data_IF_968017037149
#
_entry.id   IF_968017037149
#
_cell.length_a   1.000
_cell.length_b   1.000
_cell.length_c   1.000
_cell.angle_alpha   90.00
_cell.angle_beta   90.00
_cell.angle_gamma   90.00
#
_symmetry.space_group_name_H-M   'P 1'
#
loop_
_entity.id
_entity.type
_entity.pdbx_description
1 polymer ?
#
# COMPACT_ATOMS: atom_id res chain seq x y z
N UNK A 1 -22.91 3.45 -6.21
CA UNK A 1 -22.44 4.53 -5.50
C UNK A 1 -21.90 3.84 -3.71
N UNK A 2 -21.00 3.64 -3.42
CA UNK A 2 -20.25 3.42 -2.23
C UNK A 2 -20.84 4.54 -1.30
N UNK A 3 -21.71 4.20 -0.65
CA UNK A 3 -22.19 4.99 0.89
C UNK A 3 -21.86 4.92 2.29
N UNK A 4 -21.14 3.08 2.16
CA UNK A 4 -20.77 2.72 3.60
C UNK A 4 -19.88 1.71 3.74
N UNK A 5 -19.07 1.33 4.39
CA UNK A 5 -18.17 0.38 4.61
C UNK A 5 -18.58 -1.04 3.97
N UNK A 6 -19.86 -1.53 4.33
CA UNK A 6 -19.94 -3.16 4.02
C UNK A 6 -19.73 -3.27 2.45
N UNK A 7 -20.71 -1.84 1.65
CA UNK A 7 -20.62 -1.98 0.54
C UNK A 7 -19.03 -1.80 -0.30
N UNK A 8 -18.33 -1.24 0.29
CA UNK A 8 -17.01 -1.59 0.19
C UNK A 8 -16.36 -2.29 0.26
N UNK A 9 -16.72 -3.22 0.88
CA UNK A 9 -15.95 -4.73 1.61
C UNK A 9 -16.92 -5.69 0.50
N UNK A 10 -17.98 -5.48 0.18
CA UNK A 10 -18.46 -6.19 -0.85
C UNK A 10 -17.68 -5.95 -2.40
N UNK A 11 -17.50 -5.17 -2.92
CA UNK A 11 -17.19 -4.55 -3.96
C UNK A 11 -15.82 -4.98 -4.28
N UNK A 12 -15.09 -4.72 -2.85
CA UNK A 12 -13.65 -5.27 -2.64
C UNK A 12 -13.39 -7.31 -3.00
N UNK A 13 -14.40 -7.85 -2.27
CA UNK A 13 -14.63 -9.35 -2.23
C UNK A 13 -15.14 -9.63 -3.61
N UNK A 14 -15.81 -9.04 -4.58
CA UNK A 14 -16.46 -9.43 -5.53
C UNK A 14 -15.43 -8.65 -6.79
N UNK A 15 -14.64 -8.14 -6.95
CA UNK A 15 -13.98 -7.73 -7.68
C UNK A 15 -12.60 -7.64 -7.37
N UNK A 16 -12.01 -8.46 -6.44
CA UNK A 16 -10.65 -8.71 -6.16
C UNK A 16 -9.76 -7.65 -5.42
N UNK A 17 -9.64 -6.95 -6.46
CA UNK A 17 -8.78 -5.46 -6.51
C UNK A 17 -9.61 -4.28 -6.37
N UNK A 18 -9.17 -2.66 -5.57
CA UNK A 18 -9.61 -2.05 -5.64
C UNK A 18 -8.86 -0.58 -5.64
N UNK A 19 -8.43 -0.07 -6.40
CA UNK A 19 -7.58 1.10 -6.42
C UNK A 19 -8.44 2.14 -5.70
N UNK A 20 -7.97 3.21 -4.89
CA UNK A 20 -8.10 4.14 -4.39
C UNK A 20 -8.89 4.94 -4.59
N UNK A 21 -7.41 5.30 -5.85
CA UNK A 21 -7.84 6.71 -6.93
C UNK A 21 -8.50 6.67 -7.81
N UNK A 22 -8.81 7.32 -9.00
CA UNK A 22 -9.00 7.79 -10.41
C UNK A 22 -7.58 6.68 -11.30
N UNK A 23 -8.07 6.13 -12.06
CA UNK A 23 -7.08 5.60 -12.85
C UNK A 23 -7.22 5.38 -14.20
N UNK A 24 -6.85 4.64 -15.02
CA UNK A 24 -6.77 4.67 -16.16
C UNK A 24 -8.07 3.93 -16.87
N UNK A 25 -8.88 3.04 -15.76
CA UNK A 25 -10.52 2.18 -16.12
C UNK A 25 -11.38 3.24 -15.43
N UNK A 26 -12.32 3.20 -16.36
CA UNK A 26 -13.22 4.27 -16.13
C UNK A 26 -13.96 2.88 -14.87
N UNK A 27 -14.67 3.86 -13.91
CA UNK A 27 -15.42 3.28 -12.47
C UNK A 27 -14.77 2.37 -11.88
N UNK A 28 -13.23 2.05 -11.72
CA UNK A 28 -12.67 0.83 -11.12
C UNK A 28 -11.82 2.22 -10.03
N UNK A 29 -12.47 2.78 -9.00
CA UNK A 29 -11.72 3.61 -7.77
C UNK A 29 -12.82 3.52 -7.34
N UNK A 30 -12.33 3.55 -5.66
CA UNK A 30 -13.34 4.51 -4.27
C UNK A 30 -13.62 5.57 -4.73
N UNK A 31 -12.56 6.31 -5.46
CA UNK A 31 -12.84 7.84 -5.52
C UNK A 31 -13.99 7.81 -6.94
N UNK A 32 -14.12 7.40 -8.01
CA UNK A 32 -14.65 7.45 -8.63
C UNK A 32 -16.71 7.07 -8.11
N UNK A 33 -16.60 5.99 -7.36
CA UNK A 33 -17.85 5.08 -6.91
C UNK A 33 -18.04 6.00 -5.33
N UNK A 34 -17.38 6.60 -5.03
CA UNK A 34 -17.74 6.96 -3.58
C UNK A 34 -18.68 8.71 -3.75
N UNK A 35 -19.62 9.11 -3.38
CA UNK A 35 -19.87 10.48 -3.05
C UNK A 35 -18.92 11.73 -2.58
N UNK A 36 -18.53 12.68 -3.28
CA UNK A 36 -17.66 13.65 -2.89
C UNK A 36 -17.72 13.84 -1.54
N UNK A 37 -19.04 14.25 -0.90
CA UNK A 37 -19.01 14.60 0.40
C UNK A 37 -18.73 13.58 1.68
N UNK A 38 -18.81 12.50 1.02
CA UNK A 38 -17.75 11.42 2.14
C UNK A 38 -16.22 10.99 1.73
N UNK A 39 -15.87 11.30 0.62
CA UNK A 39 -14.46 11.46 0.18
C UNK A 39 -13.77 12.22 0.39
N UNK A 40 -14.23 14.36 -0.12
CA UNK A 40 -13.34 15.33 0.37
C UNK A 40 -14.11 16.35 1.07
N UNK A 41 -15.26 15.94 1.07
CA UNK A 41 -16.59 16.71 2.05
C UNK A 41 -16.66 16.91 3.60
N UNK A 42 -17.45 17.66 3.70
CA UNK A 42 -17.88 17.47 5.32
C UNK A 42 -17.87 16.09 5.69
N UNK A 43 -18.56 15.23 5.50
CA UNK A 43 -18.56 13.75 5.96
C UNK A 43 -17.24 12.91 5.76
N UNK A 44 -16.32 13.40 5.10
CA UNK A 44 -14.95 12.49 5.24
C UNK A 44 -14.74 11.60 6.05
N UNK A 45 -15.26 12.08 7.11
CA UNK A 45 -14.65 11.51 8.89
C UNK A 45 -15.81 10.32 9.01
N UNK A 46 -16.83 10.03 7.97
CA UNK A 46 -17.88 9.02 7.83
C UNK A 46 -17.19 8.06 6.36
N UNK A 47 -16.45 8.61 5.82
CA UNK A 47 -16.03 7.89 4.46
C UNK A 47 -15.33 7.06 4.11
N UNK A 48 -14.39 6.35 3.30
CA UNK A 48 -13.47 5.65 2.95
C UNK A 48 -12.04 5.83 3.28
N UNK A 49 -11.47 7.17 3.90
CA UNK A 49 -10.32 7.33 4.69
C UNK A 49 -10.48 6.55 6.12
N UNK A 50 -11.89 6.92 6.72
CA UNK A 50 -11.80 5.95 8.16
C UNK A 50 -12.03 4.71 7.93
N UNK A 51 -12.61 4.25 6.75
CA UNK A 51 -13.02 2.51 6.86
C UNK A 51 -11.77 2.05 6.94
N UNK A 52 -10.67 2.72 6.13
CA UNK A 52 -9.53 1.71 5.88
C UNK A 52 -8.67 0.38 7.15
N UNK A 53 -8.62 1.39 8.43
CA UNK A 53 -8.80 0.27 9.54
C UNK A 53 -9.38 -0.69 9.79
N UNK A 54 -11.12 -0.60 9.58
CA UNK A 54 -11.53 -1.57 10.05
C UNK A 54 -11.83 -2.48 9.11
N UNK A 55 -11.99 -2.49 7.99
CA UNK A 55 -11.26 -3.00 6.11
C UNK A 55 -10.42 -3.81 6.55
N UNK A 56 -8.83 -3.48 7.04
CA UNK A 56 -8.00 -4.25 7.05
C UNK A 56 -7.78 -5.38 7.97
N UNK A 57 -8.49 -4.90 9.08
CA UNK A 57 -8.85 -5.68 10.72
C UNK A 57 -10.46 -6.51 10.61
N UNK A 58 -10.83 -6.77 9.39
CA UNK A 58 -11.59 -7.76 8.86
C UNK A 58 -10.83 -9.21 8.33
N UNK A 59 -9.47 -9.04 8.24
CA UNK A 59 -8.74 -10.06 7.23
C UNK A 59 -9.23 -10.60 5.87
N UNK A 60 -10.30 -10.05 5.77
CA UNK A 60 -10.66 -9.87 4.09
C UNK A 60 -9.89 -9.47 2.85
N UNK A 61 -8.97 -8.38 3.06
CA UNK A 61 -8.40 -7.87 1.94
C UNK A 61 -6.60 -6.76 2.98
N UNK A 62 -5.86 -7.26 1.63
CA UNK A 62 -4.79 -6.48 1.88
C UNK A 62 -4.57 -5.08 1.54
N UNK A 63 -4.10 -4.24 2.05
CA UNK A 63 -3.68 -2.57 1.85
C UNK A 63 -2.92 -2.56 1.64
N UNK A 64 -2.81 -1.27 0.22
CA UNK A 64 -0.80 -1.43 0.29
C UNK A 64 -0.53 -0.56 -1.13
N UNK A 65 0.22 -0.06 -1.38
CA UNK A 65 0.07 0.73 -2.97
C UNK A 65 0.58 -0.07 -4.08
N UNK A 66 -0.55 -1.38 -3.88
CA UNK A 66 -0.41 -2.19 -5.08
C UNK A 66 -0.39 -2.34 -6.44
N UNK A 67 -0.82 -0.91 -7.09
CA UNK A 67 -1.59 -0.56 -8.12
C UNK A 67 -0.80 0.48 -8.85
N UNK A 68 -0.59 0.39 -10.48
CA UNK A 68 0.15 1.18 -10.61
C UNK A 68 0.84 2.40 -10.77
N UNK A 69 1.78 3.17 -11.01
CA UNK A 69 1.87 4.28 -10.25
C UNK A 69 1.99 5.02 -8.83
N UNK A 70 2.33 3.18 -8.06
CA UNK A 70 2.27 3.14 -6.58
C UNK A 70 0.86 3.58 -5.99
N UNK A 71 0.28 3.62 -6.23
CA UNK A 71 -1.04 3.82 -6.17
C UNK A 71 -1.64 2.94 -4.97
N UNK A 72 -2.01 3.49 -4.40
CA UNK A 72 -3.24 2.76 -2.83
C UNK A 72 -4.27 2.02 -3.19
N UNK A 73 -4.70 0.94 -2.76
CA UNK A 73 -5.95 0.39 -2.66
C UNK A 73 -6.05 -1.08 -1.59
N UNK A 74 -6.91 -1.46 -2.06
CA UNK A 74 -7.05 -3.16 -1.43
C UNK A 74 -7.10 -4.08 -2.50
N UNK A 75 -6.40 -5.55 -2.14
CA UNK A 75 -6.66 -6.98 -2.76
C UNK A 75 -7.02 -7.86 -2.18
N UNK A 76 -8.08 -8.59 -2.54
CA UNK A 76 -8.78 -9.43 -1.91
C UNK A 76 -8.06 -10.31 -1.15
N UNK A 77 -7.95 -11.26 -0.05
CA UNK A 77 -7.18 -12.03 0.29
C UNK A 77 -6.86 -13.52 -0.57
N UNK A 78 -8.33 -13.26 -1.57
CA UNK A 78 -8.67 -14.49 -2.42
C UNK A 78 -7.45 -14.55 -4.17
N UNK A 79 -7.46 -13.04 -3.75
CA UNK A 79 -6.01 -12.52 -5.15
C UNK A 79 -5.14 -11.96 -4.98
N UNK A 80 -4.60 -12.11 -3.51
CA UNK A 80 -3.52 -11.74 -3.31
C UNK A 80 -2.30 -13.03 -3.40
N UNK A 81 -2.36 -13.82 -3.14
CA UNK A 81 -1.59 -14.73 -3.57
C UNK A 81 -1.13 -14.82 -5.20
N UNK A 82 -1.89 -14.92 -5.96
CA UNK A 82 -1.69 -14.86 -7.28
C UNK A 82 -0.46 -13.10 -7.44
N UNK A 83 -1.17 -11.70 -6.49
CA UNK A 83 -0.26 -10.72 -7.11
C UNK A 83 0.94 -10.98 -6.73
N UNK A 84 0.82 -11.46 -5.51
CA UNK A 84 2.15 -11.96 -4.55
C UNK A 84 3.07 -12.80 -5.93
N UNK A 85 2.76 -13.53 -6.09
CA UNK A 85 3.22 -14.34 -7.30
C UNK A 85 4.08 -13.70 -8.55
N UNK A 86 3.12 -13.58 -9.13
CA UNK A 86 3.77 -12.79 -10.42
C UNK A 86 4.50 -11.38 -9.57
N UNK A 87 4.14 -10.32 -8.93
CA UNK A 87 4.69 -9.23 -8.45
C UNK A 87 6.31 -9.28 -7.63
N UNK A 88 6.73 -10.64 -6.98
CA UNK A 88 7.60 -10.96 -6.53
C UNK A 88 8.81 -11.81 -7.81
N UNK A 89 8.11 -12.40 -8.25
CA UNK A 89 9.06 -12.32 -10.06
C UNK A 89 9.35 -11.25 -10.56
N UNK A 90 8.24 -10.61 -10.93
CA UNK A 90 8.52 -8.71 -11.80
C UNK A 90 10.36 -8.56 -10.93
N UNK A 91 9.44 -8.54 -9.57
CA UNK A 91 10.85 -7.51 -8.51
C UNK A 91 11.25 -8.73 -7.65
N UNK A 92 12.42 -9.07 -8.31
CA UNK A 92 13.25 -10.47 -7.08
C UNK A 92 14.13 -8.99 -6.32
N UNK A 93 13.69 -10.28 -5.14
CA UNK A 93 14.74 -9.01 -3.73
C UNK A 93 15.84 -8.65 -4.16
N UNK A 94 16.47 -9.90 -4.89
CA UNK A 94 18.02 -9.56 -4.88
C UNK A 94 18.57 -8.37 -5.78
N UNK A 95 17.38 -7.92 -6.85
CA UNK A 95 17.73 -6.75 -7.61
C UNK A 95 17.11 -5.39 -6.97
N UNK A 96 16.45 -5.28 -6.08
CA UNK A 96 15.88 -4.14 -4.96
C UNK A 96 17.33 -3.40 -4.16
N UNK A 97 17.01 -2.55 -4.29
CA UNK A 97 18.08 -1.72 -3.23
C UNK A 97 18.72 -2.06 -2.27
N UNK A 98 20.02 -1.56 -1.69
CA UNK A 98 20.30 -2.22 -0.68
C UNK A 98 19.49 -1.58 0.88
N UNK A 99 19.29 0.06 0.59
CA UNK A 99 18.33 0.17 1.25
C UNK A 99 16.90 -0.42 1.78
N UNK A 100 15.89 -0.66 0.33
CA UNK A 100 15.14 -1.30 0.00
C UNK A 100 14.94 -2.62 1.32
N UNK A 101 16.11 -3.40 0.92
CA UNK A 101 16.76 -4.74 1.49
C UNK A 101 16.57 -4.53 3.16
N UNK A 102 17.76 -3.62 4.10
CA UNK A 102 17.78 -3.22 4.64
C UNK A 102 16.04 -2.80 5.46
N UNK A 103 15.80 -2.06 4.72
CA UNK A 103 13.97 -1.40 5.51
C UNK A 103 13.28 -2.80 5.84
N UNK A 104 13.23 -3.40 4.54
CA UNK A 104 12.67 -4.82 4.17
C UNK A 104 12.99 -6.04 6.16
N UNK A 105 14.34 -5.85 6.03
CA UNK A 105 14.97 -6.77 7.43
C UNK A 105 14.46 -6.00 8.56
N UNK A 106 14.30 -5.06 9.03
CA UNK A 106 14.20 -3.99 9.98
C UNK A 106 12.60 -4.38 10.04
N UNK A 107 11.67 -4.49 9.02
CA UNK A 107 10.33 -4.38 8.95
C UNK A 107 10.62 -6.26 9.78
N UNK A 108 10.92 -6.94 9.23
CA UNK A 108 10.88 -8.55 9.72
C UNK A 108 11.29 -8.72 10.77
N UNK A 109 12.41 -8.11 11.27
CA UNK A 109 12.84 -8.50 12.64
C UNK A 109 11.71 -7.82 14.06
N UNK A 110 11.03 -6.87 13.59
CA UNK A 110 10.46 -5.92 14.55
C UNK A 110 8.64 -6.82 14.54
N UNK A 111 8.31 -7.59 13.39
CA UNK A 111 7.15 -7.51 12.69
C UNK A 111 6.43 -6.57 12.05
N UNK A 112 6.14 -5.48 12.87
CA UNK A 112 5.22 -4.25 12.62
C UNK A 112 5.96 -2.88 12.92
N UNK A 113 5.72 -2.25 11.97
CA UNK A 113 6.24 -0.64 12.90
C UNK A 113 5.42 0.29 12.13
N UNK A 114 5.00 1.20 12.59
CA UNK A 114 4.62 2.62 12.48
C UNK A 114 5.78 3.48 11.29
N UNK A 115 5.06 4.09 9.94
CA UNK A 115 5.98 4.26 9.15
C UNK A 115 7.38 5.45 10.05
N UNK A 116 7.16 6.40 11.07
CA UNK A 116 8.48 6.97 11.06
C UNK A 116 9.07 5.97 12.02
N UNK A 117 8.67 5.23 12.66
CA UNK A 117 9.57 3.69 13.43
C UNK A 117 10.43 3.08 12.70
N UNK A 118 9.97 2.86 11.79
CA UNK A 118 10.42 1.89 10.46
C UNK A 118 11.82 2.91 9.76
N UNK A 119 11.14 4.07 9.41
CA UNK A 119 12.08 5.40 8.68
C UNK A 119 13.33 5.24 9.52
N UNK A 120 13.12 5.48 11.34
CA UNK A 120 14.17 5.90 12.26
C UNK A 120 15.27 4.54 12.34
N UNK A 121 13.96 3.21 12.76
CA UNK A 121 15.41 2.14 12.98
C UNK A 121 15.63 1.63 11.47
N UNK A 122 15.31 2.15 10.35
CA UNK A 122 16.38 1.37 9.01
C UNK A 122 17.08 3.20 8.59
N UNK A 123 17.56 3.89 9.63
CA UNK A 123 19.02 4.80 9.93
C UNK A 123 18.30 5.79 8.99
N UNK A 124 16.78 6.04 8.44
CA UNK A 124 16.46 7.53 7.65
C UNK A 124 16.28 8.65 8.73
N UNK A 125 16.65 10.32 8.23
CA UNK A 125 16.18 11.39 9.26
C UNK A 125 14.66 11.21 8.96
N UNK A 126 14.62 11.41 9.60
CA UNK A 126 12.98 12.45 9.75
C UNK A 126 12.48 13.85 9.88
N UNK A 127 14.09 14.54 9.71
CA UNK A 127 13.54 15.70 10.02
C UNK A 127 14.13 16.27 8.43
N UNK A 128 13.37 17.23 8.11
CA UNK A 128 13.91 18.44 6.83
C UNK A 128 15.30 19.08 7.53
N UNK A 129 16.49 18.93 7.61
CA UNK A 129 17.54 20.02 8.14
C UNK A 129 17.31 21.01 6.92
N UNK A 130 16.64 22.11 7.50
CA UNK A 130 16.35 23.55 7.31
C UNK A 130 18.31 23.82 7.14
N UNK A 131 18.62 24.07 5.86
CA UNK A 131 19.79 24.61 5.89
C UNK A 131 20.14 25.91 5.58
N UNK A 132 20.45 25.91 7.06
CA UNK A 132 21.09 27.68 7.47
C UNK A 132 22.05 27.98 7.25
N UNK A 133 22.36 28.68 5.97
CA UNK A 133 23.20 29.49 5.39
C UNK A 133 23.74 30.24 6.02
N UNK A 134 25.08 29.86 6.79
CA UNK A 134 26.06 30.62 7.61
C UNK A 134 26.99 31.87 6.43
N UNK A 135 26.53 32.33 6.26
CA UNK A 135 27.62 33.26 5.39
C UNK A 135 29.02 33.58 5.60
N UNK A 136 29.62 33.13 6.72
CA UNK A 136 30.60 33.40 7.79
C UNK A 136 31.49 31.91 7.38
N UNK A 137 30.80 30.56 7.17
CA UNK A 137 31.29 30.06 7.57
C UNK A 137 31.05 28.62 6.13
N UNK A 138 31.75 28.76 5.01
CA UNK A 138 31.69 27.99 3.77
C UNK A 138 31.82 27.03 4.36
N UNK A 139 30.73 25.81 4.45
CA UNK A 139 30.91 24.59 3.99
C UNK A 139 31.96 23.74 4.74
N UNK A 140 31.61 23.22 6.33
CA UNK A 140 31.47 21.72 6.57
C UNK A 140 31.44 20.68 5.58
N UNK A 141 31.63 19.63 5.24
CA UNK A 141 30.86 18.79 4.26
C UNK A 141 29.62 18.16 5.57
N UNK A 142 28.90 18.62 4.91
CA UNK A 142 27.28 18.00 5.53
C UNK A 142 26.87 16.07 5.65
N UNK A 143 27.30 15.68 6.65
CA UNK A 143 27.05 14.47 6.41
C UNK A 143 25.04 14.17 6.42
N UNK A 144 25.52 13.62 4.85
CA UNK A 144 23.80 13.42 4.30
C UNK A 144 23.35 12.34 5.14
N UNK A 145 22.58 13.20 6.06
CA UNK A 145 21.52 12.50 6.54
C UNK A 145 20.46 11.38 5.94
N UNK A 146 20.39 10.27 5.46
CA UNK A 146 19.47 9.36 4.25
C UNK A 146 18.20 10.12 4.87
N UNK A 147 17.89 11.12 3.55
CA UNK A 147 16.46 11.37 3.49
C UNK A 147 15.19 10.84 3.90
N UNK A 148 14.18 11.37 4.39
CA UNK A 148 13.01 10.29 4.40
C UNK A 148 11.81 10.43 3.97
N UNK A 149 12.03 11.13 2.49
CA UNK A 149 11.71 10.98 1.10
C UNK A 149 11.82 9.86 0.46
N UNK A 150 13.49 8.86 0.59
CA UNK A 150 13.77 7.95 0.01
C UNK A 150 13.29 6.93 0.86
N UNK A 151 13.21 6.56 1.98
CA UNK A 151 13.08 5.48 2.72
C UNK A 151 11.33 5.36 1.88
N UNK A 152 10.60 6.91 1.92
CA UNK A 152 8.86 6.19 1.57
C UNK A 152 9.20 5.89 0.18
N UNK A 153 9.98 6.02 -0.69
CA UNK A 153 10.01 5.65 -1.95
C UNK A 153 10.72 4.03 -2.36
N UNK A 154 11.28 3.80 -1.01
CA UNK A 154 11.75 2.35 -1.11
C UNK A 154 10.55 1.26 -0.28
N UNK A 155 10.00 1.97 0.79
CA UNK A 155 9.04 1.43 1.06
C UNK A 155 7.74 1.20 0.13
N UNK A 156 7.39 2.07 -0.64
CA UNK A 156 6.79 2.15 -1.95
C UNK A 156 6.69 0.92 -3.19
N UNK A 157 8.17 1.28 -2.91
CA UNK A 157 8.97 -0.16 -3.99
C UNK A 157 8.22 -1.49 -3.50
N UNK A 158 8.74 -1.52 -2.37
CA UNK A 158 8.48 -3.09 -1.70
C UNK A 158 7.26 -3.38 -1.56
N UNK A 159 6.30 -2.08 -1.52
CA UNK A 159 4.71 -2.43 -1.36
C UNK A 159 4.17 -2.92 -3.13
N UNK A 160 4.08 -2.27 -3.85
CA UNK A 160 4.70 -2.73 -5.19
C UNK A 160 5.07 -3.70 -5.42
N UNK A 161 6.20 -4.80 -4.99
CA UNK A 161 6.76 -5.88 -5.13
C UNK A 161 6.17 -7.03 -3.98
N UNK A 162 4.93 -6.48 -3.22
CA UNK A 162 4.28 -7.03 -2.60
C UNK A 162 4.57 -7.73 -1.36
N UNK A 163 5.89 -7.05 -0.77
CA UNK A 163 6.79 -7.60 0.29
C UNK A 163 6.60 -7.25 1.45
N UNK A 164 5.54 -5.77 1.51
CA UNK A 164 5.01 -4.68 2.20
C UNK A 164 3.83 -4.32 2.65
N UNK A 165 2.71 -4.45 3.07
CA UNK A 165 1.58 -4.06 3.15
C UNK A 165 1.57 -3.13 4.64
N UNK A 166 0.19 -2.52 4.64
CA UNK A 166 -0.12 -1.91 5.49
C UNK A 166 -1.00 -2.70 6.75
N UNK A 167 -0.74 -2.73 8.02
CA UNK A 167 -1.36 -3.51 8.80
C UNK A 167 -2.23 -2.80 9.52
N UNK A 168 -2.43 -1.44 9.64
CA UNK A 168 -3.40 -0.49 10.45
C UNK A 168 -3.03 1.11 9.94
N UNK A 169 -4.04 1.94 10.59
CA UNK A 169 -3.57 3.20 10.38
C UNK A 169 -4.04 3.41 11.96
N UNK A 170 -2.81 3.94 12.78
CA UNK A 170 -2.78 4.67 14.21
C UNK A 170 -2.89 6.32 13.80
N UNK A 171 -4.12 6.69 14.57
CA UNK A 171 -4.65 8.03 14.57
C UNK A 171 -3.89 8.65 16.39
N UNK A 172 -3.75 10.07 16.11
CA UNK A 172 -3.54 10.97 17.17
C UNK A 172 -4.60 10.93 17.98
N UNK A 173 -4.50 11.02 19.03
CA UNK A 173 -5.22 10.99 20.36
C UNK A 173 -5.40 12.37 20.92
N UNK A 174 -6.16 13.55 21.43
CA UNK A 174 -6.28 14.53 22.00
C UNK A 174 -6.03 14.57 23.66
N UNK A 175 -5.74 15.49 24.36
CA UNK A 175 -5.62 15.20 25.64
C UNK A 175 -7.11 14.69 26.41
N UNK A 176 -8.37 14.91 25.66
CA UNK A 176 -9.88 15.11 25.69
C UNK A 176 -9.87 13.63 25.68
N UNK A 177 -9.48 12.85 24.82
CA UNK A 177 -9.68 11.25 24.52
C UNK A 177 -10.28 11.29 22.67
N UNK A 178 -10.53 12.81 21.95
CA UNK A 178 -10.43 12.82 21.01
C UNK A 178 -9.58 12.10 19.64
N UNK A 179 -10.21 11.29 18.67
CA UNK A 179 -8.95 11.24 17.56
C UNK A 179 -9.06 12.28 16.43
N UNK A 180 -7.98 12.53 16.20
CA UNK A 180 -7.77 13.82 15.50
C UNK A 180 -6.46 13.44 14.52
N UNK A 181 -6.58 14.05 13.11
CA UNK A 181 -5.52 14.11 12.05
C UNK A 181 -5.47 12.74 11.37
N UNK A 182 -4.70 13.00 10.47
CA UNK A 182 -4.89 11.57 9.85
C UNK A 182 -3.68 10.32 10.21
N UNK A 183 -4.32 9.14 9.89
CA UNK A 183 -4.10 8.03 10.53
C UNK A 183 -2.32 7.88 10.07
N UNK A 184 -1.76 7.43 10.53
CA UNK A 184 -0.08 7.35 10.25
C UNK A 184 -0.05 5.75 9.83
N UNK A 185 0.00 5.54 9.11
CA UNK A 185 0.61 3.45 8.52
C UNK A 185 1.43 2.76 9.16
N UNK A 186 0.95 1.63 9.79
CA UNK A 186 1.70 0.99 10.55
C UNK A 186 1.58 -0.27 9.20
N UNK A 187 3.28 -0.46 9.30
CA UNK A 187 3.63 -1.37 7.96
C UNK A 187 3.99 -2.53 8.50
N UNK A 188 3.51 -3.85 7.80
CA UNK A 188 4.11 -5.42 8.18
C UNK A 188 4.86 -5.66 7.01
N UNK A 189 5.05 -7.38 6.84
CA UNK A 189 4.95 -8.29 5.49
C UNK A 189 3.52 -9.04 5.45
N UNK A 190 3.47 -9.02 4.38
CA UNK A 190 2.59 -10.38 4.16
C UNK A 190 2.28 -11.38 5.00
N UNK A 191 3.56 -11.90 5.20
CA UNK A 191 3.63 -13.30 5.80
C UNK A 191 3.29 -13.23 7.15
N UNK A 192 4.05 -12.26 8.07
CA UNK A 192 3.56 -12.04 9.55
C UNK A 192 2.21 -11.77 9.55
N UNK A 193 1.35 -10.96 8.14
CA UNK A 193 -0.08 -10.61 8.49
C UNK A 193 -1.19 -11.53 7.93
N UNK A 194 -0.62 -12.28 7.36
CA UNK A 194 -1.50 -13.55 6.57
C UNK A 194 -0.58 -14.91 6.21
N UNK A 195 -0.41 -15.36 7.52
CA UNK A 195 0.12 -16.54 7.14
C UNK A 195 0.13 -18.04 6.66
N UNK A 196 -1.33 -17.76 6.70
CA UNK A 196 -2.35 -18.82 5.89
C UNK A 196 -2.60 -18.82 4.58
N UNK A 197 -1.74 -17.83 3.79
CA UNK A 197 -1.24 -17.69 2.37
C UNK A 197 0.09 -18.16 2.50
N UNK A 198 0.78 -18.67 3.27
CA UNK A 198 2.14 -19.21 2.67
C UNK A 198 2.64 -20.64 3.00
N UNK A 199 3.74 -21.31 2.26
CA UNK A 199 4.21 -21.03 0.98
C UNK A 199 3.04 -20.25 -0.01
N UNK A 200 3.30 -19.38 -0.91
CA UNK A 200 2.96 -18.70 -1.81
C UNK A 200 2.39 -19.63 -2.97
N UNK A 201 3.74 -20.53 -3.35
CA UNK A 201 3.32 -21.77 -4.19
C UNK A 201 2.49 -22.53 -4.01
N UNK A 202 1.72 -22.65 -2.61
CA UNK A 202 0.64 -23.62 -2.36
C UNK A 202 -0.63 -23.33 -2.44
N UNK A 203 -0.55 -21.72 -1.86
CA UNK A 203 -1.70 -20.89 -2.11
C UNK A 203 -2.39 -20.65 -3.82
N UNK A 204 -1.35 -20.52 -4.45
CA UNK A 204 -1.28 -20.46 -6.17
C UNK A 204 -1.77 -21.58 -7.01
N UNK A 205 -1.69 -22.89 -5.77
CA UNK A 205 -1.83 -24.02 -6.66
C UNK A 205 -0.87 -24.22 -7.99
N UNK A 206 0.49 -24.10 -7.75
CA UNK A 206 1.66 -24.52 -8.54
C UNK A 206 1.41 -23.29 -10.03
N UNK A 207 1.00 -22.68 -9.65
CA UNK A 207 0.35 -21.31 -11.23
C UNK A 207 2.18 -20.92 -11.57
N UNK A 208 2.65 -20.56 -12.45
CA UNK A 208 3.63 -19.72 -13.30
C UNK A 208 3.17 -18.46 -12.46
N UNK A 209 4.06 -17.58 -11.95
CA UNK A 209 3.59 -16.17 -12.03
C UNK A 209 3.24 -15.47 -13.44
N UNK A 210 3.46 -15.57 -14.72
CA UNK A 210 2.77 -15.64 -15.48
C UNK A 210 1.29 -16.06 -15.78
N UNK A 211 0.91 -17.00 -15.42
CA UNK A 211 -0.57 -17.60 -15.01
C UNK A 211 -1.18 -16.62 -14.12
N UNK A 212 -0.41 -16.52 -12.66
CA UNK A 212 -1.06 -15.70 -11.74
C UNK A 212 -1.40 -13.97 -12.54
N UNK A 213 -0.39 -13.60 -13.25
CA UNK A 213 -0.72 -12.48 -14.19
C UNK A 213 -1.89 -12.51 -15.10
N UNK A 214 -1.91 -13.64 -16.14
CA UNK A 214 -2.89 -13.68 -16.72
C UNK A 214 -4.58 -13.90 -16.32
N UNK A 215 -4.47 -15.19 -15.38
CA UNK A 215 -5.53 -15.08 -14.16
C UNK A 215 -6.28 -13.97 -13.80
N UNK A 216 -5.37 -12.94 -13.28
CA UNK A 216 -5.70 -11.87 -13.20
C UNK A 216 -6.25 -10.57 -13.78
N UNK A 217 -5.32 -10.60 -14.91
CA UNK A 217 -6.24 -9.53 -16.36
C UNK A 217 -7.22 -10.08 -16.79
N UNK A 218 -7.38 -11.63 -16.91
CA UNK A 218 -8.80 -11.73 -17.69
C UNK A 218 -9.65 -11.48 -16.70
N UNK A 219 -9.90 -12.01 -15.37
CA UNK A 219 -10.80 -11.73 -14.07
C UNK A 219 -11.41 -10.11 -14.27
N UNK A 220 -10.63 -9.45 -14.57
CA UNK A 220 -10.74 -8.08 -14.19
C UNK A 220 -11.19 -7.64 -16.19
N UNK A 221 -10.92 -8.58 -16.97
CA UNK A 221 -11.21 -8.07 -18.22
C UNK A 221 -13.04 -8.45 -17.99
N UNK A 222 -13.01 -9.68 -17.77
CA UNK A 222 -14.45 -9.86 -17.34
C UNK A 222 -15.32 -8.74 -16.47
N UNK A 223 -14.94 -7.64 -16.03
CA UNK A 223 -15.65 -6.96 -15.20
C UNK A 223 -15.43 -5.65 -15.62
N UNK A 224 -14.51 -5.33 -16.23
CA UNK A 224 -14.12 -3.86 -17.03
C UNK A 224 -13.71 -4.37 -18.67
N UNK A 225 -15.01 -4.86 -19.21
CA UNK A 225 -14.70 -5.60 -20.53
C UNK A 225 -14.82 -3.97 -21.46
N UNK A 226 -14.84 -2.95 -21.58
CA UNK A 226 -15.11 -1.39 -22.26
C UNK A 226 -13.47 -0.81 -21.67
N UNK A 227 -13.04 -1.22 -20.72
CA UNK A 227 -11.34 -1.05 -20.39
C UNK A 227 -10.70 -0.82 -22.32
N UNK A 228 -9.87 0.92 -21.77
CA UNK A 228 -9.16 1.05 -22.79
C UNK A 228 -7.92 -0.51 -23.18
N UNK A 229 -7.42 -0.73 -23.74
CA UNK A 229 -6.29 -1.33 -24.38
C UNK A 229 -5.23 -1.29 -23.98
N UNK A 230 -4.90 -2.37 -22.68
CA UNK A 230 -3.25 -1.87 -21.39
C UNK A 230 -3.72 -1.07 -20.61
N UNK A 231 -4.81 -0.83 -20.26
CA UNK A 231 -5.21 -0.19 -19.18
C UNK A 231 -5.12 -0.65 -17.91
N UNK A 232 -5.46 -2.16 -17.99
CA UNK A 232 -5.91 -2.90 -17.23
C UNK A 232 -4.48 -3.69 -16.61
N UNK A 233 -3.46 -3.88 -17.94
CA UNK A 233 -2.07 -4.00 -17.38
C UNK A 233 -1.08 -2.73 -17.27
N UNK A 234 -1.15 -1.93 -17.10
CA UNK A 234 -0.76 -1.05 -16.45
C UNK A 234 -1.08 -0.24 -15.11
N UNK A 235 -2.62 -0.73 -14.94
CA UNK A 235 -2.84 -0.69 -13.25
C UNK A 235 -2.36 -1.94 -12.57
N UNK A 236 -2.33 -3.21 -13.00
CA UNK A 236 -2.40 -3.78 -11.85
C UNK A 236 -0.49 -5.06 -12.52
#
# INVERSE_FOLDING_TARGET
MIQTQEQLERLIRDWGFMPFFRNGVAGFSIEELTPPELLFGDDFERGPWKWKGPIIANWEAAYGKFFGRKMAGYVSLAWLPDLMNWRRAQYPLAQEAADARHILDVLVENESLLSKDLKKKSGFSLTRKKVHFDPQHPAEPIVEAKNGTAADAHIAQLQMATRVCIADFEYKVSKSGEVYGWGVARYCTPEAMYPELFPVASAVEGRTPQQSRERILAHLAGIFPDSRSGALEKLI
#
